data_IF_459174266274
#
_entry.id   IF_459174266274
#
_cell.length_a   1.000
_cell.length_b   1.000
_cell.length_c   1.000
_cell.angle_alpha   90.00
_cell.angle_beta   90.00
_cell.angle_gamma   90.00
#
_symmetry.space_group_name_H-M   'P 1'
#
loop_
_entity.id
_entity.type
_entity.pdbx_description
1 polymer ?
#
# COMPACT_ATOMS: atom_id res chain seq x y z
N UNK A 1 -15.60 33.20 33.67
CA UNK A 1 -15.96 31.77 32.56
C UNK A 1 -14.80 31.45 31.68
N UNK A 2 -13.71 30.69 31.70
CA UNK A 2 -12.80 30.75 30.89
C UNK A 2 -13.18 29.02 30.53
N UNK A 3 -13.07 29.18 29.32
CA UNK A 3 -13.14 28.08 28.03
C UNK A 3 -11.77 27.54 28.05
N UNK A 4 -11.40 26.69 28.90
CA UNK A 4 -10.26 25.37 28.93
C UNK A 4 -10.47 24.75 27.16
N UNK A 5 -9.20 26.21 26.39
CA UNK A 5 -9.25 25.05 25.36
C UNK A 5 -8.40 23.82 25.64
N UNK A 6 -8.96 22.60 25.16
CA UNK A 6 -8.39 21.42 24.76
C UNK A 6 -7.52 21.70 23.78
N UNK A 7 -6.03 21.80 24.24
CA UNK A 7 -5.27 21.82 23.06
C UNK A 7 -5.21 20.44 22.49
N UNK A 8 -5.73 20.25 20.99
CA UNK A 8 -6.21 19.54 20.38
C UNK A 8 -4.71 18.92 19.41
N UNK A 9 -3.56 18.71 20.30
CA UNK A 9 -2.41 17.95 20.11
C UNK A 9 -2.33 16.93 18.88
N UNK A 10 -2.70 17.49 17.77
CA UNK A 10 -2.57 16.74 16.66
C UNK A 10 -1.58 15.21 16.77
N UNK A 11 -2.33 14.06 16.59
CA UNK A 11 -2.02 12.98 17.26
C UNK A 11 -1.14 12.83 15.44
N UNK A 12 0.28 12.33 15.61
CA UNK A 12 1.21 12.17 14.50
C UNK A 12 0.44 10.88 14.01
N UNK A 13 0.85 10.50 12.80
CA UNK A 13 0.76 9.07 12.21
C UNK A 13 1.79 7.90 12.78
N UNK A 14 2.72 8.51 13.31
CA UNK A 14 3.86 7.49 13.92
C UNK A 14 3.57 7.37 15.22
N UNK A 15 2.46 7.98 15.92
CA UNK A 15 2.22 7.90 17.39
C UNK A 15 0.97 6.82 17.80
N UNK A 16 0.53 6.42 16.58
CA UNK A 16 -0.76 6.00 16.42
C UNK A 16 -0.49 4.43 17.31
N UNK A 17 -1.57 3.77 17.98
CA UNK A 17 -0.81 2.48 18.55
C UNK A 17 -1.28 1.41 17.90
N UNK A 18 -1.71 1.76 16.40
CA UNK A 18 -2.55 0.69 15.75
C UNK A 18 -1.41 0.83 14.56
N UNK A 19 -0.04 1.69 14.48
CA UNK A 19 0.88 1.39 13.52
C UNK A 19 1.50 -0.01 13.59
N UNK A 20 1.87 -0.61 12.16
CA UNK A 20 2.67 -2.03 12.27
C UNK A 20 3.88 -1.46 11.68
N UNK A 21 4.37 -2.41 11.89
CA UNK A 21 6.29 -2.31 11.12
C UNK A 21 6.66 -4.18 11.16
N UNK A 22 7.36 -3.85 9.61
CA UNK A 22 7.71 -5.05 9.04
C UNK A 22 8.81 -4.47 8.27
N UNK A 23 10.41 -5.40 8.87
CA UNK A 23 11.50 -4.31 8.00
C UNK A 23 11.73 -3.14 8.41
N UNK A 24 11.17 -2.11 9.49
CA UNK A 24 11.37 -1.20 8.96
C UNK A 24 10.20 -0.28 8.28
N UNK A 25 9.61 -0.97 7.70
CA UNK A 25 7.98 -0.48 6.98
C UNK A 25 6.76 -0.01 7.65
N UNK A 26 6.72 1.63 7.94
CA UNK A 26 5.34 1.32 8.46
C UNK A 26 4.43 1.30 7.41
N UNK A 27 2.83 0.57 8.60
CA UNK A 27 2.00 0.64 7.96
C UNK A 27 0.46 -0.04 8.91
N UNK A 28 -0.74 0.27 8.40
CA UNK A 28 -1.99 0.11 9.02
C UNK A 28 -2.12 -1.24 8.59
N UNK A 29 -3.56 -1.94 9.55
CA UNK A 29 -4.12 -2.67 8.97
C UNK A 29 -5.62 -2.88 9.14
N UNK A 30 -6.61 -3.03 8.81
CA UNK A 30 -7.98 -3.68 8.74
C UNK A 30 -8.24 -5.02 9.81
N UNK A 31 -9.13 -4.60 10.75
CA UNK A 31 -8.83 -5.69 11.45
C UNK A 31 -9.66 -7.02 11.26
N UNK A 32 -10.37 -6.41 10.10
CA UNK A 32 -11.33 -7.46 9.68
C UNK A 32 -10.50 -8.22 8.84
N UNK A 33 -9.56 -7.90 7.77
CA UNK A 33 -8.63 -8.67 6.91
C UNK A 33 -7.43 -9.19 7.59
N UNK A 34 -7.11 -8.81 8.70
CA UNK A 34 -6.02 -9.02 9.75
C UNK A 34 -6.50 -10.40 10.44
N UNK A 35 -7.68 -10.67 10.82
CA UNK A 35 -8.71 -11.66 10.76
C UNK A 35 -8.43 -13.28 10.47
N UNK A 36 -8.36 -12.59 8.73
CA UNK A 36 -8.09 -14.12 8.08
C UNK A 36 -6.43 -14.64 7.65
N UNK A 37 -6.53 -15.76 8.38
CA UNK A 37 -4.99 -16.19 8.77
C UNK A 37 -3.85 -16.32 7.17
N UNK A 38 -4.80 -16.06 6.04
CA UNK A 38 -4.23 -16.54 5.03
C UNK A 38 -3.49 -15.18 3.97
N UNK A 39 -4.59 -14.28 5.02
CA UNK A 39 -4.09 -12.59 3.81
C UNK A 39 -2.77 -12.01 4.74
N UNK A 40 -2.65 -11.54 4.00
CA UNK A 40 -1.59 -10.10 4.05
C UNK A 40 -1.74 -8.92 3.76
N UNK A 41 -1.98 -7.79 4.46
CA UNK A 41 -2.59 -6.59 3.87
C UNK A 41 -2.00 -5.52 4.40
N UNK A 42 -1.64 -4.31 3.81
CA UNK A 42 -1.36 -3.34 4.31
C UNK A 42 -1.90 -1.50 3.59
N UNK A 43 -2.16 -0.72 4.58
CA UNK A 43 -2.22 0.58 4.46
C UNK A 43 -1.03 1.13 4.74
N UNK A 44 -0.24 1.63 3.72
CA UNK A 44 1.13 2.40 3.62
C UNK A 44 1.00 3.59 4.10
N UNK A 45 2.07 4.26 5.23
CA UNK A 45 2.14 5.39 5.05
C UNK A 45 3.64 6.58 4.17
N UNK A 46 3.31 7.62 3.88
CA UNK A 46 4.10 8.51 2.84
C UNK A 46 5.60 8.41 3.76
N UNK A 47 6.32 7.86 4.44
CA UNK A 47 7.33 8.20 4.78
C UNK A 47 8.05 6.51 5.37
N UNK A 48 9.28 6.23 5.03
CA UNK A 48 9.80 5.41 4.86
C UNK A 48 10.13 4.84 6.34
N UNK A 49 9.56 4.52 7.40
CA UNK A 49 10.31 4.67 8.55
C UNK A 49 9.74 5.90 9.44
N UNK A 50 9.60 5.72 10.68
CA UNK A 50 9.72 6.57 11.42
C UNK A 50 10.73 7.59 11.40
N UNK A 51 11.95 7.93 11.31
CA UNK A 51 12.72 8.71 10.84
C UNK A 51 12.75 9.82 9.59
N UNK A 52 12.33 11.01 9.56
CA UNK A 52 11.77 12.04 8.68
C UNK A 52 13.27 12.18 7.27
N UNK A 53 14.57 11.57 8.09
CA UNK A 53 15.67 11.34 7.40
C UNK A 53 15.84 10.53 6.12
N UNK A 54 14.60 9.43 6.80
CA UNK A 54 14.50 8.55 5.00
C UNK A 54 13.60 8.40 3.89
N UNK A 55 13.83 9.28 3.84
CA UNK A 55 12.49 9.63 2.51
C UNK A 55 11.19 9.09 2.53
N UNK A 56 10.72 9.22 1.29
CA UNK A 56 9.53 9.19 0.34
C UNK A 56 9.06 7.60 -0.04
N UNK A 57 8.07 7.19 0.76
CA UNK A 57 7.13 5.87 0.29
C UNK A 57 6.55 6.47 -1.04
N UNK A 58 6.95 6.49 -1.84
CA UNK A 58 6.17 6.56 -3.42
C UNK A 58 6.96 5.50 -4.20
N UNK A 59 5.43 4.73 -4.46
CA UNK A 59 5.22 3.50 -5.46
C UNK A 59 4.96 3.71 -6.81
N UNK A 60 5.06 5.41 -6.87
CA UNK A 60 5.29 6.13 -8.94
C UNK A 60 6.03 7.16 -8.68
N UNK A 61 6.81 7.67 -10.18
CA UNK A 61 7.28 8.84 -9.67
C UNK A 61 6.36 9.99 -9.40
N UNK A 62 7.32 10.70 -8.81
CA UNK A 62 6.70 12.27 -7.97
C UNK A 62 7.78 12.99 -8.32
N UNK A 63 7.62 14.67 -7.77
CA UNK A 63 8.42 15.17 -7.46
C UNK A 63 9.77 15.08 -6.77
N UNK A 64 9.53 14.16 -6.01
CA UNK A 64 10.46 14.36 -4.44
C UNK A 64 10.76 12.21 -4.48
N UNK A 65 10.40 11.54 -5.65
CA UNK A 65 10.95 10.38 -6.43
C UNK A 65 10.81 9.86 -7.74
N UNK A 66 12.26 9.51 -8.10
CA UNK A 66 12.59 9.21 -9.54
C UNK A 66 12.09 7.78 -9.52
N UNK A 67 11.62 7.03 -10.66
CA UNK A 67 10.87 5.74 -11.26
C UNK A 67 11.80 4.50 -10.60
N UNK A 68 13.24 4.82 -10.20
CA UNK A 68 14.36 3.86 -10.25
C UNK A 68 13.96 3.94 -8.48
N UNK A 69 13.75 4.59 -7.77
CA UNK A 69 13.35 4.79 -6.26
C UNK A 69 12.15 4.38 -5.86
N UNK A 70 11.21 4.61 -6.85
CA UNK A 70 9.95 3.88 -6.90
C UNK A 70 10.02 2.27 -7.22
N UNK A 71 10.38 2.07 -7.94
CA UNK A 71 10.59 0.61 -8.04
C UNK A 71 11.30 -0.33 -7.05
N UNK A 72 12.68 0.51 -6.10
CA UNK A 72 13.31 0.00 -5.00
C UNK A 72 12.22 0.07 -3.73
N UNK A 73 11.30 0.95 -3.87
CA UNK A 73 10.00 0.87 -2.66
C UNK A 73 9.08 -0.03 -3.19
N UNK A 74 8.81 -0.77 -4.36
CA UNK A 74 7.60 -1.33 -4.77
C UNK A 74 8.43 -2.77 -4.43
N UNK A 75 9.89 -2.78 -4.36
CA UNK A 75 10.49 -4.27 -4.36
C UNK A 75 10.53 -4.75 -3.09
N UNK A 76 10.70 -3.44 -1.80
CA UNK A 76 10.84 -3.52 -0.34
C UNK A 76 9.40 -3.87 0.10
N UNK A 77 8.48 -3.15 -0.49
CA UNK A 77 7.22 -3.18 0.00
C UNK A 77 6.41 -4.74 -0.25
N UNK A 78 7.15 -4.78 -1.18
CA UNK A 78 6.95 -6.92 -1.51
C UNK A 78 7.68 -7.75 -0.74
N UNK A 79 8.29 -7.47 -0.29
CA UNK A 79 9.19 -8.35 0.21
C UNK A 79 9.60 -8.21 1.79
N UNK A 80 8.87 -6.96 2.35
CA UNK A 80 8.18 -6.74 3.89
C UNK A 80 7.26 -7.53 4.36
N UNK A 81 6.32 -7.29 3.30
CA UNK A 81 5.34 -8.74 3.27
C UNK A 81 5.35 -10.39 3.27
N UNK A 82 6.89 -10.65 2.60
CA UNK A 82 7.16 -11.48 2.41
C UNK A 82 6.77 -12.05 0.89
N UNK A 83 6.68 -11.59 0.46
CA UNK A 83 6.09 -11.49 -0.92
C UNK A 83 7.36 -11.80 -2.20
N UNK A 84 7.71 -12.39 -3.13
CA UNK A 84 8.26 -12.08 -4.47
C UNK A 84 8.16 -10.66 -5.07
N UNK A 85 8.84 -9.84 -5.15
CA UNK A 85 8.75 -8.73 -5.83
C UNK A 85 8.27 -8.48 -7.07
N UNK A 86 8.66 -9.83 -8.00
CA UNK A 86 8.23 -10.02 -9.32
C UNK A 86 7.06 -10.27 -9.39
N UNK A 87 6.29 -10.66 -8.26
CA UNK A 87 4.53 -10.92 -7.65
C UNK A 87 3.61 -10.19 -7.53
N UNK A 88 4.31 -8.92 -7.50
CA UNK A 88 3.63 -7.68 -7.54
C UNK A 88 3.06 -6.75 -8.55
N UNK A 89 1.88 -6.95 -8.35
CA UNK A 89 1.08 -5.87 -9.92
C UNK A 89 0.58 -4.51 -9.17
N UNK A 90 0.74 -3.93 -10.21
CA UNK A 90 0.47 -2.48 -9.67
C UNK A 90 -0.43 -2.12 -11.38
N UNK A 91 -1.23 -1.27 -10.73
CA UNK A 91 -1.88 -0.78 -12.03
C UNK A 91 -1.77 0.99 -12.70
N UNK A 92 -1.92 1.44 -13.87
CA UNK A 92 -2.34 2.28 -13.89
C UNK A 92 -3.48 2.87 -14.25
N UNK A 93 -4.18 3.49 -12.44
CA UNK A 93 -5.24 3.87 -12.58
C UNK A 93 -5.48 4.92 -13.62
N UNK A 94 -6.73 5.25 -14.24
CA UNK A 94 -7.58 5.93 -15.23
C UNK A 94 -8.21 6.77 -14.63
N UNK A 95 -9.26 6.57 -13.67
CA UNK A 95 -10.03 6.97 -12.60
C UNK A 95 -11.86 6.19 -13.66
N UNK A 96 -11.05 4.66 -13.58
CA UNK A 96 -12.88 4.12 -14.29
C UNK A 96 -13.07 3.28 -12.98
N UNK A 97 -14.22 2.44 -13.66
CA UNK A 97 -14.81 1.86 -13.11
C UNK A 97 -14.66 -0.01 -13.30
N UNK A 98 -13.63 -0.40 -14.34
CA UNK A 98 -13.08 -1.50 -14.81
C UNK A 98 -12.40 -2.15 -13.79
N UNK A 99 -12.81 -3.37 -13.62
CA UNK A 99 -12.14 -4.44 -12.54
C UNK A 99 -11.12 -5.40 -13.43
N UNK A 100 -9.86 -5.41 -13.27
CA UNK A 100 -8.92 -6.35 -13.53
C UNK A 100 -8.66 -7.85 -13.00
N UNK A 101 -9.52 -8.84 -13.97
CA UNK A 101 -9.23 -10.43 -12.99
C UNK A 101 -7.61 -10.46 -13.32
N UNK A 102 -6.70 -10.72 -12.37
CA UNK A 102 -5.65 -11.29 -12.63
C UNK A 102 -5.30 -12.46 -12.22
N UNK A 103 -4.94 -13.52 -13.34
CA UNK A 103 -4.91 -15.22 -13.37
C UNK A 103 -3.64 -15.11 -12.99
N UNK A 104 -2.73 -14.84 -13.80
CA UNK A 104 -1.00 -14.34 -13.39
C UNK A 104 -0.19 -13.82 -13.27
N UNK A 105 1.07 -13.27 -12.91
CA UNK A 105 1.69 -12.40 -12.57
C UNK A 105 1.65 -11.75 -13.77
N UNK A 106 1.46 -10.46 -14.03
CA UNK A 106 1.64 -9.82 -15.37
C UNK A 106 3.46 -10.05 -16.37
N UNK A 107 3.58 -10.31 -17.43
CA UNK A 107 5.10 -10.33 -18.06
C UNK A 107 5.35 -8.88 -18.15
N UNK A 108 6.57 -8.82 -18.11
CA UNK A 108 7.34 -7.26 -18.01
C UNK A 108 7.44 -6.92 -19.35
N UNK A 109 6.78 -7.40 -20.16
CA UNK A 109 6.18 -7.01 -21.52
C UNK A 109 5.13 -6.39 -21.78
N UNK A 110 3.81 -6.67 -20.72
CA UNK A 110 2.68 -6.19 -21.18
C UNK A 110 2.72 -4.54 -20.74
N UNK A 111 2.60 -3.53 -21.70
CA UNK A 111 2.62 -2.11 -21.09
C UNK A 111 1.72 -2.47 -19.80
N UNK A 112 1.48 -0.83 -19.72
CA UNK A 112 0.78 -0.11 -18.37
C UNK A 112 -0.59 -0.86 -18.20
N UNK A 113 -1.19 -1.67 -17.25
CA UNK A 113 -2.41 -2.06 -17.01
C UNK A 113 -3.08 -0.69 -16.58
N UNK A 114 -4.19 -0.30 -17.73
CA UNK A 114 -4.94 0.99 -17.56
C UNK A 114 -6.49 0.22 -16.75
N UNK A 115 -6.27 0.26 -15.47
CA UNK A 115 -7.22 -0.27 -14.79
C UNK A 115 -7.48 0.31 -13.31
N UNK A 116 -8.46 0.66 -12.63
CA UNK A 116 -8.60 1.21 -11.30
C UNK A 116 -9.31 0.29 -10.29
N UNK A 117 -8.84 -0.99 -10.34
CA UNK A 117 -9.69 -2.29 -9.38
C UNK A 117 -8.94 -3.29 -10.05
N UNK A 118 -8.61 -4.42 -9.27
CA UNK A 118 -7.81 -5.83 -9.71
C UNK A 118 -8.77 -6.89 -8.39
N UNK A 119 -8.63 -7.76 -8.79
CA UNK A 119 -9.16 -8.89 -8.11
C UNK A 119 -7.74 -10.13 -8.62
N UNK A 120 -7.66 -11.36 -7.56
CA UNK A 120 -7.53 -12.17 -7.90
C UNK A 120 -7.76 -13.66 -7.03
N UNK A 121 -7.51 -14.69 -7.46
CA UNK A 121 -7.70 -15.92 -6.41
C UNK A 121 -6.08 -16.82 -6.44
N UNK A 122 -5.17 -16.07 -7.37
CA UNK A 122 -3.81 -16.86 -7.33
C UNK A 122 -3.10 -16.89 -6.04
N UNK A 123 -2.77 -17.91 -5.26
CA UNK A 123 -1.82 -17.57 -4.11
C UNK A 123 -0.40 -16.61 -4.76
N UNK A 124 -0.26 -16.46 -3.02
CA UNK A 124 1.03 -15.70 -3.43
C UNK A 124 1.40 -14.37 -4.22
N UNK A 125 0.21 -13.66 -4.93
CA UNK A 125 0.07 -12.85 -5.69
C UNK A 125 -0.39 -11.39 -4.88
N UNK A 126 1.09 -10.26 -4.84
CA UNK A 126 0.32 -9.20 -4.46
C UNK A 126 -0.03 -8.07 -4.96
N UNK A 127 -1.51 -7.52 -4.96
CA UNK A 127 -2.29 -6.56 -5.95
C UNK A 127 -1.84 -5.07 -5.03
N UNK A 128 -1.49 -4.35 -5.62
CA UNK A 128 -1.10 -2.95 -4.74
C UNK A 128 -1.71 -2.00 -5.39
N UNK A 129 -2.62 -1.14 -4.89
CA UNK A 129 -3.45 -0.02 -5.13
C UNK A 129 -2.72 1.25 -4.83
N UNK A 130 -2.73 2.69 -5.96
CA UNK A 130 -1.76 3.74 -5.33
C UNK A 130 -3.23 5.10 -4.68
N UNK A 131 -2.91 5.76 -3.67
CA UNK A 131 -3.70 6.53 -3.23
C UNK A 131 -2.85 7.83 -2.52
N UNK A 132 -3.24 9.20 -2.80
CA UNK A 132 -3.30 10.27 -2.38
C UNK A 132 -4.69 11.15 -2.13
N UNK A 133 -5.39 10.44 -1.42
CA UNK A 133 -6.82 11.21 -0.66
C UNK A 133 -8.08 10.35 -1.54
N UNK A 134 -7.75 9.50 -2.84
CA UNK A 134 -8.70 8.98 -3.61
C UNK A 134 -8.82 7.72 -2.35
N UNK A 135 -10.02 7.19 -1.97
CA UNK A 135 -10.37 6.14 -1.09
C UNK A 135 -9.91 4.29 -1.84
N UNK A 136 -9.12 3.90 -0.93
CA UNK A 136 -8.39 2.72 -1.04
C UNK A 136 -9.60 1.41 -0.89
N UNK A 137 -9.64 0.33 -1.47
CA UNK A 137 -10.43 -0.31 -0.93
C UNK A 137 -10.15 -1.69 -1.00
N UNK A 138 -9.80 -2.60 0.32
CA UNK A 138 -9.29 -3.45 0.07
C UNK A 138 -10.46 -5.29 0.79
N UNK A 139 -10.76 -6.22 -0.60
CA UNK A 139 -12.09 -6.67 -0.01
C UNK A 139 -11.18 -8.32 -0.18
N UNK A 140 -11.45 -8.80 0.32
CA UNK A 140 -11.67 -10.49 0.17
C UNK A 140 -12.76 -11.13 0.55
N UNK A 141 -13.21 -12.51 -0.30
CA UNK A 141 -13.96 -13.76 0.36
C UNK A 141 -13.08 -14.61 0.85
N UNK A 142 -13.35 -15.06 2.31
CA UNK A 142 -12.95 -16.07 2.82
C UNK A 142 -13.68 -17.36 3.09
N UNK A 143 -14.37 -17.76 1.68
CA UNK A 143 -15.21 -18.76 1.78
C UNK A 143 -14.65 -19.68 1.14
#
# INVERSE_FOLDING_TARGET
MLEKRLGNKAIRVFDRPDLRMNDGLPFFEAPCLAAIPWIRHGFLTRRKGIDTSSGELSVGSTHGTSWDEALKNRRWIATAFGFDPERLVMLKQVHRDEVLVVREPPRRACGPLEYDAMITDVPDLMLGIRTADCLPILIADSR
#
